data_IF_815458388614
#
_entry.id   IF_815458388614
#
_cell.length_a   1.000
_cell.length_b   1.000
_cell.length_c   1.000
_cell.angle_alpha   90.00
_cell.angle_beta   90.00
_cell.angle_gamma   90.00
#
_symmetry.space_group_name_H-M   'P 1'
#
loop_
_entity.id
_entity.type
_entity.pdbx_description
1 polymer ?
#
# COMPACT_ATOMS: atom_id res chain seq x y z
N UNK A 1 48.35 6.47 -21.03
CA UNK A 1 47.60 7.82 -21.18
C UNK A 1 46.33 7.75 -21.22
N UNK A 2 45.85 6.62 -22.47
CA UNK A 2 44.68 6.71 -23.07
C UNK A 2 44.06 5.20 -22.29
N UNK A 3 44.81 4.02 -22.06
CA UNK A 3 43.91 3.54 -21.40
C UNK A 3 43.40 3.65 -20.30
N UNK A 4 44.22 4.67 -19.50
CA UNK A 4 43.73 5.29 -18.18
C UNK A 4 42.83 6.40 -18.27
N UNK A 5 42.45 6.57 -19.34
CA UNK A 5 41.40 7.55 -19.87
C UNK A 5 39.96 6.73 -19.68
N UNK A 6 40.07 5.97 -20.54
CA UNK A 6 39.21 4.30 -20.60
C UNK A 6 38.49 4.04 -19.26
N UNK A 7 39.54 3.99 -18.12
CA UNK A 7 39.33 3.04 -17.34
C UNK A 7 38.67 3.99 -16.73
N UNK A 8 39.09 5.44 -16.24
CA UNK A 8 38.38 6.57 -15.82
C UNK A 8 36.60 6.61 -16.26
N UNK A 9 36.44 6.70 -17.65
CA UNK A 9 35.24 6.52 -18.71
C UNK A 9 34.06 5.54 -18.05
N UNK A 10 35.03 4.59 -17.95
CA UNK A 10 33.84 3.22 -17.91
C UNK A 10 33.44 3.10 -15.95
N UNK A 11 34.25 3.67 -15.13
CA UNK A 11 34.29 3.82 -13.87
C UNK A 11 32.91 4.96 -13.54
N UNK A 12 32.90 5.99 -14.40
CA UNK A 12 32.19 7.15 -14.27
C UNK A 12 30.35 6.78 -14.42
N UNK A 13 30.56 5.68 -15.48
CA UNK A 13 29.60 4.83 -16.06
C UNK A 13 28.96 3.89 -15.09
N UNK A 14 29.31 3.32 -14.01
CA UNK A 14 29.01 2.10 -13.15
C UNK A 14 28.44 2.89 -12.26
N UNK A 15 29.05 4.15 -11.94
CA UNK A 15 28.21 4.84 -10.80
C UNK A 15 27.09 5.38 -11.25
N UNK A 16 26.74 5.71 -12.47
CA UNK A 16 25.70 6.40 -12.76
C UNK A 16 23.93 5.86 -12.34
N UNK A 17 24.76 4.59 -12.51
CA UNK A 17 23.61 3.12 -11.89
C UNK A 17 22.83 3.27 -10.47
N UNK A 18 23.66 3.74 -9.49
CA UNK A 18 23.23 3.58 -7.99
C UNK A 18 22.12 4.79 -7.84
N UNK A 19 21.58 5.50 -8.93
CA UNK A 19 20.45 7.05 -8.22
C UNK A 19 19.69 6.52 -8.49
N UNK A 20 18.99 5.70 -9.60
CA UNK A 20 17.53 5.22 -9.86
C UNK A 20 16.80 4.48 -8.86
N UNK A 21 16.40 5.96 -7.94
CA UNK A 21 15.25 5.67 -6.78
C UNK A 21 13.96 5.63 -7.61
N UNK A 22 13.10 4.80 -7.77
CA UNK A 22 11.90 4.80 -7.60
C UNK A 22 10.94 5.43 -7.12
N UNK A 23 10.86 6.34 -7.80
CA UNK A 23 10.10 7.52 -6.77
C UNK A 23 8.08 7.11 -7.13
N UNK A 24 7.94 5.95 -5.76
CA UNK A 24 6.21 5.18 -5.91
C UNK A 24 5.68 7.01 -5.94
N UNK A 25 4.70 7.59 -7.19
CA UNK A 25 4.17 8.06 -7.05
C UNK A 25 2.51 7.88 -6.39
N UNK A 26 2.62 7.97 -5.04
CA UNK A 26 1.32 8.08 -4.61
C UNK A 26 -0.27 8.71 -5.06
N UNK A 27 -0.97 8.07 -5.16
CA UNK A 27 -2.08 8.81 -6.23
C UNK A 27 -3.01 8.86 -4.34
N UNK A 28 -2.76 9.74 -3.64
CA UNK A 28 -3.45 9.63 -2.64
C UNK A 28 -3.38 10.79 -1.70
N UNK A 29 -3.89 11.69 -1.01
CA UNK A 29 -3.63 12.75 0.08
C UNK A 29 -3.24 11.65 1.59
N UNK A 30 -1.85 11.65 1.45
CA UNK A 30 -1.24 11.78 2.53
C UNK A 30 -1.53 12.74 4.02
N UNK A 31 -2.06 11.90 4.54
CA UNK A 31 -2.38 13.19 6.35
C UNK A 31 -1.07 12.97 6.97
N UNK A 32 -0.48 14.43 6.73
CA UNK A 32 0.62 14.69 7.68
C UNK A 32 0.24 14.93 9.17
N UNK A 33 1.06 14.13 9.51
CA UNK A 33 0.75 14.24 11.32
C UNK A 33 -0.54 13.56 11.71
N UNK A 34 -1.25 12.73 11.26
CA UNK A 34 -2.69 12.13 11.92
C UNK A 34 -2.45 11.90 13.16
N UNK A 35 -4.13 12.17 14.29
CA UNK A 35 -4.28 11.53 15.72
C UNK A 35 -4.41 10.06 15.08
N UNK A 36 -3.74 9.85 16.60
CA UNK A 36 -3.79 7.79 17.09
C UNK A 36 -5.52 7.56 16.52
N UNK A 37 -5.48 6.37 15.87
CA UNK A 37 -6.72 6.38 15.60
C UNK A 37 -7.55 5.27 16.87
N UNK A 38 -8.37 5.57 17.85
CA UNK A 38 -8.77 5.06 18.75
C UNK A 38 -9.58 3.49 18.27
N UNK A 39 -9.04 2.49 19.21
CA UNK A 39 -9.72 0.98 19.12
C UNK A 39 -11.29 1.14 19.22
N UNK A 40 -11.71 0.52 18.47
CA UNK A 40 -12.95 0.55 18.14
C UNK A 40 -13.55 -0.84 17.95
N UNK A 41 -14.71 -1.46 18.79
CA UNK A 41 -15.30 -2.81 18.29
C UNK A 41 -16.87 -2.68 17.54
N UNK A 42 -16.80 -2.99 16.60
CA UNK A 42 -17.89 -3.20 15.58
C UNK A 42 -18.84 -4.83 15.28
N UNK A 43 -19.26 -5.13 14.65
CA UNK A 43 -20.02 -6.34 14.40
C UNK A 43 -20.18 -6.58 13.28
N UNK A 44 -19.55 -7.48 12.51
CA UNK A 44 -19.41 -7.88 11.02
C UNK A 44 -20.88 -8.77 10.42
N UNK A 45 -20.49 -8.68 9.37
CA UNK A 45 -21.93 -9.63 7.91
C UNK A 45 -22.33 -11.05 9.31
N UNK A 46 -21.17 -11.42 9.67
CA UNK A 46 -21.40 -12.78 10.47
C UNK A 46 -22.22 -13.17 11.63
N UNK A 47 -21.97 -11.66 11.99
CA UNK A 47 -22.59 -11.09 13.56
C UNK A 47 -21.49 -11.77 14.54
N UNK A 48 -19.97 -11.55 14.27
CA UNK A 48 -19.32 -11.79 14.96
C UNK A 48 -18.33 -10.59 15.39
N UNK A 49 -18.23 -10.12 16.70
CA UNK A 49 -17.15 -8.67 16.97
C UNK A 49 -15.90 -8.63 16.68
N UNK A 50 -15.70 -7.55 15.60
CA UNK A 50 -14.09 -7.37 15.10
C UNK A 50 -13.79 -6.14 16.12
N UNK A 51 -12.78 -5.92 16.08
CA UNK A 51 -11.82 -4.85 16.85
C UNK A 51 -10.58 -4.24 16.11
N UNK A 52 -10.49 -3.20 15.90
CA UNK A 52 -9.18 -2.87 15.37
C UNK A 52 -7.78 -3.12 16.27
N UNK A 53 -8.08 -3.41 17.18
CA UNK A 53 -6.94 -4.20 17.61
C UNK A 53 -6.73 -5.68 17.59
N UNK A 54 -7.85 -6.05 17.38
CA UNK A 54 -7.23 -7.69 16.21
C UNK A 54 -6.34 -7.24 15.00
N UNK A 55 -6.24 -6.42 14.32
CA UNK A 55 -5.30 -6.26 13.11
C UNK A 55 -3.76 -5.63 13.43
N UNK A 56 -3.31 -5.57 14.67
CA UNK A 56 -2.08 -4.97 15.13
C UNK A 56 -1.19 -5.56 14.34
N UNK A 57 -0.09 -4.77 14.00
CA UNK A 57 1.33 -5.20 13.19
C UNK A 57 0.32 -5.34 11.83
N UNK A 58 -0.27 -5.28 11.18
CA UNK A 58 -0.58 -5.15 9.99
C UNK A 58 -1.33 -3.64 9.46
N UNK A 59 -0.83 -3.22 8.18
CA UNK A 59 -1.68 -2.06 7.54
C UNK A 59 -3.14 -2.36 7.05
N UNK A 60 -4.12 -1.54 7.54
CA UNK A 60 -5.34 -1.82 7.43
C UNK A 60 -5.75 -0.65 6.73
N UNK A 61 -6.69 -0.89 5.84
CA UNK A 61 -6.81 -0.52 4.59
C UNK A 61 -8.65 -0.32 4.88
N UNK A 62 -9.20 0.57 5.18
CA UNK A 62 -10.99 1.02 5.69
C UNK A 62 -11.04 1.67 4.39
N UNK A 63 -12.43 0.74 3.58
CA UNK A 63 -13.15 1.88 3.01
C UNK A 63 -14.55 2.56 3.91
N UNK A 64 -15.34 3.37 3.85
CA UNK A 64 -16.35 3.66 4.49
C UNK A 64 -17.63 3.42 3.42
N UNK A 65 -18.09 2.38 2.96
CA UNK A 65 -19.36 2.07 2.08
C UNK A 65 -20.89 2.82 3.07
N UNK A 66 -21.90 2.06 1.59
CA UNK A 66 -23.40 1.99 2.15
C UNK A 66 -23.83 1.00 1.53
N UNK A 67 -24.49 -0.24 1.71
CA UNK A 67 -25.21 -1.13 0.61
C UNK A 67 -26.35 -0.32 -0.14
N UNK A 68 -26.74 0.72 -0.08
CA UNK A 68 -28.14 1.67 -0.94
C UNK A 68 -26.94 2.08 -1.83
N UNK A 69 -25.45 2.42 -2.05
CA UNK A 69 -24.89 3.34 -2.81
C UNK A 69 -24.55 2.71 -4.41
N UNK A 70 -25.39 2.98 -5.37
CA UNK A 70 -25.47 2.12 -6.50
C UNK A 70 -24.31 2.42 -7.35
N UNK A 71 -23.58 3.19 -7.26
CA UNK A 71 -22.01 3.92 -8.29
C UNK A 71 -20.94 4.02 -7.49
N UNK A 72 -20.32 4.85 -6.96
CA UNK A 72 -18.71 5.20 -6.17
C UNK A 72 -18.53 3.28 -5.64
N UNK A 73 -19.15 3.24 -4.47
CA UNK A 73 -18.65 2.33 -3.42
C UNK A 73 -18.61 0.64 -4.21
N UNK A 74 -19.52 0.23 -4.96
CA UNK A 74 -18.91 -0.65 -6.50
C UNK A 74 -17.51 -0.83 -6.91
N UNK A 75 -17.37 0.22 -7.11
CA UNK A 75 -16.31 0.75 -8.07
C UNK A 75 -14.79 0.71 -6.97
N UNK A 76 -14.90 0.83 -6.19
CA UNK A 76 -14.23 1.35 -5.02
C UNK A 76 -13.92 -0.23 -4.37
N UNK A 77 -14.68 -1.14 -3.89
CA UNK A 77 -14.71 -2.43 -3.56
C UNK A 77 -14.37 -3.20 -4.66
N UNK A 78 -14.39 -2.77 -5.88
CA UNK A 78 -13.81 -3.87 -6.89
C UNK A 78 -12.35 -2.89 -6.96
N UNK A 79 -11.68 -2.00 -6.78
CA UNK A 79 -10.54 -2.20 -6.96
C UNK A 79 -9.84 -2.52 -5.51
N UNK A 80 -10.16 -2.33 -4.52
CA UNK A 80 -9.88 -3.47 -3.38
C UNK A 80 -10.00 -4.56 -3.32
N UNK A 81 -10.23 -5.16 -4.16
CA UNK A 81 -10.73 -6.73 -4.08
C UNK A 81 -9.37 -6.86 -5.58
N UNK A 82 -9.03 -5.96 -6.28
CA UNK A 82 -8.08 -6.20 -7.32
C UNK A 82 -6.70 -5.88 -6.43
N UNK A 83 -6.48 -4.71 -5.40
CA UNK A 83 -5.29 -4.61 -5.09
C UNK A 83 -5.04 -6.54 -4.39
N UNK A 84 -6.06 -6.74 -3.36
CA UNK A 84 -5.73 -8.04 -2.85
C UNK A 84 -5.02 -9.26 -3.53
N UNK A 85 -6.09 -9.20 -4.73
CA UNK A 85 -5.71 -10.23 -5.91
C UNK A 85 -3.89 -10.55 -6.01
N UNK A 86 -3.53 -9.28 -5.82
CA UNK A 86 -2.35 -8.74 -6.60
C UNK A 86 -1.03 -8.97 -5.48
N UNK A 87 -1.30 -8.54 -4.06
CA UNK A 87 -0.32 -8.88 -3.09
C UNK A 87 0.56 -9.76 -3.07
N UNK A 88 -0.01 -11.36 -3.03
CA UNK A 88 0.71 -12.34 -3.33
C UNK A 88 1.93 -12.35 -4.43
N UNK A 89 1.77 -11.83 -5.50
CA UNK A 89 2.66 -11.38 -6.39
C UNK A 89 3.83 -10.21 -5.77
N UNK A 90 3.86 -9.66 -4.64
CA UNK A 90 4.54 -9.09 -3.88
C UNK A 90 4.90 -9.26 -2.61
N UNK A 91 4.19 -11.16 -2.04
CA UNK A 91 4.67 -11.76 -1.04
C UNK A 91 4.83 -10.70 -0.06
N UNK A 92 3.46 -9.79 0.34
CA UNK A 92 2.66 -8.95 1.20
C UNK A 92 1.53 -9.61 1.57
N UNK A 93 0.97 -10.14 0.96
CA UNK A 93 -0.66 -10.49 1.64
C UNK A 93 -0.84 -10.73 2.98
N UNK A 94 -0.40 -11.59 3.67
CA UNK A 94 -0.26 -11.49 5.22
C UNK A 94 -0.07 -10.34 5.84
N UNK A 95 0.32 -8.94 5.43
CA UNK A 95 0.89 -7.55 6.06
C UNK A 95 -0.56 -6.54 5.48
N UNK A 96 -1.12 -7.01 5.10
CA UNK A 96 -2.38 -6.23 4.53
C UNK A 96 -3.88 -6.74 4.76
N UNK A 97 -4.54 -5.75 5.36
CA UNK A 97 -5.89 -5.90 5.81
C UNK A 97 -6.94 -5.23 5.08
N UNK A 98 -7.95 -5.70 4.83
CA UNK A 98 -8.92 -4.66 4.00
C UNK A 98 -9.85 -4.62 4.71
N UNK A 99 -10.93 -3.74 5.13
CA UNK A 99 -12.05 -3.79 6.13
C UNK A 99 -13.26 -2.90 5.37
N UNK A 100 -14.19 -3.34 5.00
CA UNK A 100 -15.44 -2.22 3.87
C UNK A 100 -16.50 -2.87 4.94
#
# INVERSE_FOLDING_TARGET
MKKILIVLIVLSFCLAGCTAEERLEFNGTEYQDPPSVPDFTLTDQDGNNVSLSDFKGKVVVVAFIFTSCPDVCPAIEHTLNYVDFMLPDHGIENDVEFIS
#
